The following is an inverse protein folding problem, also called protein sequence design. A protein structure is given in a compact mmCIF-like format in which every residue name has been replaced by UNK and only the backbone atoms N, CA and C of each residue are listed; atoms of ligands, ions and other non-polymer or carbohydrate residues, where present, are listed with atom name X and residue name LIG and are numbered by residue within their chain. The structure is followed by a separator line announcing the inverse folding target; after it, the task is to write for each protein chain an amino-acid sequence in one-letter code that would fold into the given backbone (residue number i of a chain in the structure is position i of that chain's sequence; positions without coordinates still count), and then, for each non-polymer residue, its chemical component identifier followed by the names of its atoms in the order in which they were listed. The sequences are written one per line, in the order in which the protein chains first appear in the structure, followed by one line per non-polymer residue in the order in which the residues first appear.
data_IF_359951237280
#
_entry.id   IF_359951237280
#
_cell.length_a   1.000
_cell.length_b   1.000
_cell.length_c   1.000
_cell.angle_alpha   90.00
_cell.angle_beta   90.00
_cell.angle_gamma   90.00
#
_symmetry.space_group_name_H-M   'P 1'
#
loop_
_entity.id
_entity.type
_entity.pdbx_description
1 polymer ?
#
# COMPACT_ATOMS: atom_id res chain seq x y z
N UNK A 1 5.85 -25.23 -40.23
CA UNK A 1 6.03 -25.29 -38.38
C UNK A 1 5.09 -24.46 -37.97
N UNK A 2 4.26 -24.98 -36.80
CA UNK A 2 3.73 -23.70 -36.38
C UNK A 2 5.31 -23.09 -35.34
N UNK A 3 5.02 -21.37 -35.02
CA UNK A 3 6.32 -20.69 -34.53
C UNK A 3 5.83 -21.18 -32.87
N UNK A 4 6.92 -21.14 -32.07
CA UNK A 4 6.92 -21.35 -30.38
C UNK A 4 6.24 -19.98 -30.45
N UNK A 5 5.08 -19.71 -29.42
CA UNK A 5 4.80 -18.41 -28.80
C UNK A 5 6.11 -18.10 -28.46
N UNK A 6 6.52 -16.57 -28.04
CA UNK A 6 7.29 -15.89 -27.48
C UNK A 6 7.17 -15.84 -26.02
N UNK A 7 8.15 -15.98 -25.19
CA UNK A 7 8.24 -15.88 -23.97
C UNK A 7 7.75 -14.59 -23.38
N UNK A 8 6.41 -14.77 -22.97
CA UNK A 8 6.03 -13.76 -22.68
C UNK A 8 6.96 -12.75 -21.79
N UNK A 9 7.10 -11.59 -21.84
CA UNK A 9 7.92 -10.76 -21.35
C UNK A 9 7.22 -10.49 -19.76
N UNK A 10 7.73 -10.64 -18.51
CA UNK A 10 7.13 -10.50 -17.53
C UNK A 10 6.75 -8.55 -17.35
N UNK A 11 5.45 -8.50 -16.87
CA UNK A 11 4.98 -7.12 -17.00
C UNK A 11 6.29 -6.45 -16.47
N UNK A 12 5.79 -5.35 -16.82
CA UNK A 12 6.93 -4.20 -16.57
C UNK A 12 6.57 -3.97 -15.25
N UNK A 13 7.86 -3.71 -14.17
CA UNK A 13 6.84 -3.73 -12.42
C UNK A 13 6.44 -2.39 -12.49
N UNK A 14 5.44 -2.08 -11.59
CA UNK A 14 4.40 -1.09 -11.72
C UNK A 14 5.38 0.26 -11.01
N UNK A 15 6.19 0.93 -11.91
CA UNK A 15 6.92 2.23 -12.00
C UNK A 15 6.35 3.44 -11.16
N UNK A 16 4.43 3.56 -12.05
CA UNK A 16 4.31 4.80 -11.96
C UNK A 16 3.50 5.47 -11.08
N UNK A 17 3.15 4.81 -9.90
CA UNK A 17 2.88 5.47 -8.88
C UNK A 17 3.61 5.96 -7.18
N UNK A 18 4.75 5.17 -7.17
CA UNK A 18 5.80 4.69 -6.62
C UNK A 18 5.96 6.67 -6.83
N UNK A 19 6.20 7.00 -5.00
CA UNK A 19 6.41 8.94 -4.82
C UNK A 19 7.86 8.39 -5.67
N UNK A 20 8.21 9.18 -6.67
CA UNK A 20 9.17 9.08 -7.08
C UNK A 20 10.50 9.42 -6.87
N UNK A 21 11.70 9.90 -7.47
CA UNK A 21 13.05 9.98 -6.84
C UNK A 21 12.36 11.92 -6.82
N UNK A 22 11.60 11.82 -7.55
CA UNK A 22 11.02 13.06 -8.07
C UNK A 22 9.88 14.16 -6.82
N UNK A 23 9.60 12.95 -6.09
CA UNK A 23 8.58 13.39 -5.08
C UNK A 23 6.72 13.66 -5.10
N UNK A 24 6.70 13.16 -6.00
CA UNK A 24 4.80 13.06 -6.29
C UNK A 24 4.37 12.85 -5.26
N UNK A 25 3.90 13.94 -4.25
CA UNK A 25 3.03 12.91 -3.09
C UNK A 25 1.44 12.66 -3.72
N UNK A 26 1.05 11.91 -2.36
CA UNK A 26 -0.72 11.55 -2.38
C UNK A 26 -1.42 12.69 -3.41
N UNK A 27 -2.38 12.54 -4.42
CA UNK A 27 -3.17 13.25 -4.81
C UNK A 27 -4.82 12.97 -3.81
N UNK A 28 -5.87 13.53 -4.07
CA UNK A 28 -6.61 13.88 -3.58
C UNK A 28 -7.60 12.23 -3.48
N UNK A 29 -7.11 12.21 -5.14
CA UNK A 29 -7.84 10.76 -5.57
C UNK A 29 -7.24 9.01 -5.06
N UNK A 30 -5.66 9.54 -5.18
CA UNK A 30 -5.17 8.23 -3.85
C UNK A 30 -5.23 8.09 -2.50
N UNK A 31 -5.74 9.37 -1.26
CA UNK A 31 -6.21 9.73 -0.30
C UNK A 31 -7.31 9.15 -0.17
N UNK A 32 -8.67 9.63 -0.75
CA UNK A 32 -9.45 8.41 -0.56
C UNK A 32 -9.76 7.24 -1.10
N UNK A 33 -9.36 6.69 -2.15
CA UNK A 33 -8.96 5.42 -2.31
C UNK A 33 -8.00 4.57 -1.08
N UNK A 34 -7.09 5.60 -0.65
CA UNK A 34 -6.54 4.23 0.45
C UNK A 34 -7.01 4.73 1.35
N UNK A 35 -8.02 5.61 1.61
CA UNK A 35 -9.48 5.93 3.57
C UNK A 35 -10.24 4.62 2.93
N UNK A 36 -10.32 4.59 1.50
CA UNK A 36 -11.88 2.94 1.14
C UNK A 36 -10.91 1.59 1.99
N UNK A 37 -9.90 1.65 1.38
CA UNK A 37 -8.64 0.30 1.48
C UNK A 37 -8.69 0.16 3.14
N UNK A 38 -7.89 0.77 3.49
CA UNK A 38 -7.57 0.90 5.27
C UNK A 38 -9.30 0.70 5.97
N UNK A 39 -10.52 1.58 5.82
CA UNK A 39 -11.61 0.96 6.28
C UNK A 39 -12.16 -0.40 6.12
N UNK A 40 -12.03 -0.77 4.93
CA UNK A 40 -12.02 -2.13 4.87
C UNK A 40 -11.29 -3.15 5.53
N UNK A 41 -10.15 -2.93 5.72
CA UNK A 41 -8.85 -3.65 6.23
C UNK A 41 -9.13 -3.46 8.00
N UNK A 42 -9.08 -2.49 8.56
CA UNK A 42 -9.58 -2.52 9.71
C UNK A 42 -10.99 -2.97 10.12
N UNK A 43 -12.07 -3.38 9.34
CA UNK A 43 -12.94 -3.52 9.72
C UNK A 43 -12.72 -5.20 10.22
N UNK A 44 -11.81 -5.67 9.37
CA UNK A 44 -11.75 -7.13 9.58
C UNK A 44 -10.88 -7.22 10.90
N UNK A 45 -9.45 -6.44 10.94
CA UNK A 45 -8.84 -6.70 12.14
C UNK A 45 -9.64 -6.45 13.30
N UNK A 46 -10.71 -5.69 13.11
CA UNK A 46 -11.41 -5.04 14.94
C UNK A 46 -12.70 -6.30 14.98
N UNK A 47 -12.57 -7.33 14.48
CA UNK A 47 -13.46 -8.43 14.53
C UNK A 47 -13.24 -9.35 15.72
N UNK A 48 -13.66 -9.50 17.11
CA UNK A 48 -13.80 -10.08 18.15
C UNK A 48 -13.53 -11.30 18.13
N UNK A 49 -14.06 -11.93 17.10
CA UNK A 49 -14.42 -13.23 16.91
C UNK A 49 -13.54 -13.48 15.35
N UNK A 50 -13.09 -14.77 14.93
CA UNK A 50 -12.94 -15.60 13.95
C UNK A 50 -14.05 -15.64 12.69
N UNK A 51 -13.88 -14.56 11.38
CA UNK A 51 -15.34 -14.18 10.94
C UNK A 51 -14.87 -15.45 9.75
N UNK A 52 -16.33 -16.18 9.82
CA UNK A 52 -16.32 -17.37 8.80
C UNK A 52 -15.88 -16.74 7.46
N UNK A 53 -15.07 -17.98 6.73
CA UNK A 53 -14.06 -17.17 5.30
C UNK A 53 -14.89 -16.89 4.34
N UNK A 54 -15.84 -17.01 3.97
CA UNK A 54 -17.14 -16.21 3.08
C UNK A 54 -16.97 -14.59 3.44
N UNK A 55 -17.19 -14.34 4.17
CA UNK A 55 -17.15 -12.72 4.85
C UNK A 55 -16.05 -12.11 4.55
N UNK A 56 -15.09 -12.79 4.48
CA UNK A 56 -13.47 -12.53 4.54
C UNK A 56 -13.15 -12.56 2.72
N UNK A 57 -13.96 -13.55 2.36
CA UNK A 57 -13.87 -13.58 0.47
C UNK A 57 -14.37 -12.49 0.21
N UNK A 58 -16.05 -12.18 0.59
CA UNK A 58 -16.73 -11.31 0.26
C UNK A 58 -16.38 -9.64 0.25
N UNK A 59 -15.47 -9.67 1.51
CA UNK A 59 -14.35 -8.28 1.76
C UNK A 59 -13.22 -7.97 0.81
N UNK A 60 -12.74 -9.33 0.53
CA UNK A 60 -11.68 -9.47 -0.88
C UNK A 60 -12.79 -9.18 -2.22
N UNK A 61 -13.58 -9.54 -2.03
CA UNK A 61 -14.41 -9.43 -3.48
C UNK A 61 -14.55 -7.54 -3.61
N UNK A 62 -14.71 -7.03 -2.12
CA UNK A 62 -15.01 -5.68 -2.32
C UNK A 62 -13.94 -4.82 -2.10
N UNK A 63 -12.32 -5.08 -1.88
CA UNK A 63 -11.24 -4.12 -2.25
C UNK A 63 -11.00 -4.26 -3.38
N UNK A 64 -10.65 -5.68 -4.07
CA UNK A 64 -10.74 -5.90 -5.51
C UNK A 64 -11.08 -4.90 -6.06
N UNK A 65 -12.78 -4.68 -6.20
CA UNK A 65 -13.87 -3.98 -6.93
C UNK A 65 -13.26 -2.37 -6.57
N UNK A 66 -13.41 -1.89 -5.67
CA UNK A 66 -12.74 -0.63 -5.20
C UNK A 66 -11.50 -0.48 -5.92
N UNK A 67 -10.66 -0.94 -5.88
CA UNK A 67 -9.40 -0.60 -6.57
C UNK A 67 -9.85 -1.03 -8.22
N UNK A 68 -10.42 -1.77 -8.59
CA UNK A 68 -11.00 -1.73 -10.16
C UNK A 68 -11.56 -0.57 -10.72
N UNK A 69 -12.67 -0.07 -9.93
CA UNK A 69 -12.99 1.09 -10.38
C UNK A 69 -12.25 2.78 -10.33
N UNK A 70 -11.82 2.65 -8.94
CA UNK A 70 -10.69 3.65 -8.95
C UNK A 70 -9.41 3.32 -10.22
N UNK A 71 -9.05 2.34 -10.83
CA UNK A 71 -7.94 2.14 -11.61
C UNK A 71 -8.86 2.81 -13.13
N UNK A 72 -10.17 2.32 -13.76
CA UNK A 72 -10.70 2.83 -14.54
C UNK A 72 -11.09 4.06 -14.42
N UNK A 73 -11.09 4.69 -13.23
CA UNK A 73 -11.02 6.37 -13.48
C UNK A 73 -9.91 7.03 -13.39
N UNK A 74 -8.67 6.28 -13.69
CA UNK A 74 -7.50 6.56 -13.57
C UNK A 74 -6.56 7.24 -12.89
N UNK A 75 -7.30 6.50 -11.36
CA UNK A 75 -6.24 6.66 -10.09
C UNK A 75 -5.48 5.73 -9.98
N UNK A 76 -4.43 6.60 -10.27
CA UNK A 76 -2.69 5.78 -10.37
C UNK A 76 -2.40 4.77 -9.02
N UNK A 77 -2.68 5.63 -8.09
CA UNK A 77 -2.51 4.41 -6.71
C UNK A 77 -3.79 3.20 -6.96
N UNK A 78 -4.28 2.97 -7.69
CA UNK A 78 -5.51 1.75 -7.77
C UNK A 78 -4.39 0.42 -8.66
N UNK A 79 -3.30 1.45 -9.13
CA UNK A 79 -2.88 -0.44 -10.17
C UNK A 79 -1.44 -0.99 -8.90
N UNK A 80 -1.56 0.19 -8.07
CA UNK A 80 -0.49 -0.08 -7.02
C UNK A 80 -1.30 -1.44 -5.73
N UNK A 81 -2.32 -1.06 -5.64
CA UNK A 81 -3.14 -1.76 -5.12
C UNK A 81 -3.95 -3.37 -5.65
N UNK A 82 -3.86 -3.33 -6.93
CA UNK A 82 -4.53 -4.41 -7.53
C UNK A 82 -3.16 -5.16 -7.54
N UNK A 83 -1.87 -4.74 -7.51
CA UNK A 83 -0.43 -5.57 -7.84
C UNK A 83 -0.06 -6.00 -6.19
N UNK A 84 -0.49 -5.28 -5.23
CA UNK A 84 -0.27 -5.13 -3.90
C UNK A 84 -0.94 -6.86 -3.10
N UNK A 85 -2.27 -6.39 -3.93
CA UNK A 85 -3.11 -7.67 -3.64
C UNK A 85 -2.72 -9.39 -4.21
N UNK A 86 -2.23 -8.67 -5.84
CA UNK A 86 -1.81 -10.55 -6.55
C UNK A 86 -0.55 -10.27 -5.65
N UNK A 87 0.18 -9.70 -5.44
CA UNK A 87 1.83 -10.07 -4.38
C UNK A 87 1.01 -11.08 -2.80
N UNK A 88 0.02 -10.28 -2.10
CA UNK A 88 -0.13 -11.26 -1.22
C UNK A 88 -0.49 -12.23 -1.33
N UNK A 89 -1.12 -12.80 -2.32
CA UNK A 89 -1.73 -13.83 -3.21
C UNK A 89 -0.58 -15.10 -3.26
N UNK A 90 0.60 -14.69 -3.73
CA UNK A 90 1.71 -15.38 -4.19
C UNK A 90 1.97 -16.84 -3.82
N UNK A 91 2.41 -17.83 -4.68
CA UNK A 91 2.30 -19.22 -3.71
C UNK A 91 3.19 -19.50 -3.12
N UNK A 92 4.40 -17.96 -2.99
CA UNK A 92 5.14 -18.32 -1.96
C UNK A 92 4.74 -18.19 -0.26
N UNK A 93 3.79 -16.77 -0.51
CA UNK A 93 3.41 -16.55 0.81
C UNK A 93 2.63 -17.51 1.18
N UNK A 94 1.64 -18.10 -0.03
CA UNK A 94 0.21 -19.12 0.19
C UNK A 94 1.23 -20.70 0.57
N UNK A 95 2.12 -20.82 0.45
CA UNK A 95 3.48 -21.84 1.01
C UNK A 95 3.48 -21.54 2.55
N UNK A 96 3.55 -20.10 3.00
CA UNK A 96 4.16 -19.96 4.28
C UNK A 96 3.20 -20.36 5.73
N UNK A 97 2.12 -21.07 4.71
CA UNK A 97 0.74 -21.21 5.56
C UNK A 97 0.45 -22.41 5.13
N UNK A 98 0.48 -23.44 6.20
CA UNK A 98 0.01 -24.90 6.45
C UNK A 98 0.18 -25.55 4.73
N UNK A 99 0.89 -25.85 4.23
CA UNK A 99 1.01 -26.38 2.87
C UNK A 99 0.44 -25.77 1.55
N UNK A 100 0.47 -24.55 1.57
CA UNK A 100 0.31 -24.47 0.08
C UNK A 100 -1.55 -24.19 0.21
N UNK A 101 -2.23 -23.56 0.51
CA UNK A 101 -3.81 -23.31 0.50
C UNK A 101 -4.07 -22.56 -1.21
N UNK A 102 -4.96 -23.24 -1.24
CA UNK A 102 -5.44 -22.23 -2.65
C UNK A 102 -5.37 -20.92 -2.59
N UNK A 103 -6.03 -20.01 -3.53
CA UNK A 103 -6.37 -18.50 -2.89
C UNK A 103 -7.40 -18.16 -2.27
N UNK A 104 -8.02 -19.16 -2.70
CA UNK A 104 -9.33 -19.21 -2.07
C UNK A 104 -9.33 -18.95 0.03
N UNK A 105 -8.86 -20.70 -0.27
CA UNK A 105 -8.81 -20.61 1.09
C UNK A 105 -7.62 -19.64 1.87
N UNK A 106 -6.48 -19.23 1.21
CA UNK A 106 -5.85 -18.39 1.91
C UNK A 106 -6.25 -17.03 2.42
N UNK A 107 -7.16 -16.27 1.34
CA UNK A 107 -7.80 -15.33 1.70
C UNK A 107 -9.03 -15.38 3.02
N UNK A 108 -8.81 -16.00 3.55
CA UNK A 108 -10.01 -16.79 4.46
C UNK A 108 -8.88 -16.68 5.29
N UNK A 109 -7.91 -16.51 6.23
CA UNK A 109 -6.70 -16.27 6.73
C UNK A 109 -6.41 -15.36 7.37
N UNK A 110 -6.45 -14.75 8.52
CA UNK A 110 -5.52 -14.03 9.65
C UNK A 110 -4.41 -13.17 9.10
N UNK A 111 -3.84 -14.78 8.83
CA UNK A 111 -1.96 -13.66 7.72
C UNK A 111 -2.21 -12.56 6.68
N UNK A 112 -2.94 -13.42 5.51
CA UNK A 112 -3.64 -12.58 4.69
C UNK A 112 -3.90 -10.98 4.90
N UNK A 113 -5.00 -11.46 5.90
CA UNK A 113 -5.57 -9.75 6.19
C UNK A 113 -4.30 -9.09 7.01
N UNK A 114 -3.85 -9.35 7.76
CA UNK A 114 -2.49 -8.73 8.45
C UNK A 114 -1.72 -8.22 7.46
N UNK A 115 -1.00 -8.99 6.49
CA UNK A 115 -0.41 -9.00 5.45
C UNK A 115 -0.82 -7.64 4.36
N UNK A 116 -2.16 -8.06 4.20
CA UNK A 116 -2.72 -6.87 3.39
C UNK A 116 -2.50 -5.41 4.17
N UNK A 117 -3.24 -5.66 5.67
CA UNK A 117 -3.27 -4.21 6.37
C UNK A 117 -1.76 -3.46 6.70
N UNK A 118 -0.47 -4.58 7.03
CA UNK A 118 0.32 -4.08 6.84
C UNK A 118 1.21 -3.34 5.62
N UNK A 119 0.74 -3.69 4.59
CA UNK A 119 0.96 -3.34 3.26
C UNK A 119 0.65 -1.77 2.80
N UNK A 120 -0.92 -1.79 3.02
CA UNK A 120 -1.78 -0.52 2.94
C UNK A 120 -1.36 0.57 3.79
N UNK A 121 -1.04 0.28 5.24
CA UNK A 121 -0.15 0.97 6.61
C UNK A 121 0.85 1.88 6.19
N UNK A 122 2.01 0.78 5.52
CA UNK A 122 2.98 1.19 4.88
C UNK A 122 2.83 2.14 4.02
N UNK A 123 2.07 1.80 2.86
CA UNK A 123 2.06 2.74 1.75
C UNK A 123 1.48 4.03 2.14
N UNK A 124 0.49 4.04 3.26
CA UNK A 124 0.29 5.55 3.78
C UNK A 124 1.46 6.53 4.57
N UNK A 125 2.45 5.85 4.99
CA UNK A 125 3.71 5.96 5.62
C UNK A 125 4.99 6.61 4.44
N UNK A 126 4.43 5.61 3.40
CA UNK A 126 5.55 6.56 1.76
C UNK A 126 5.01 7.11 1.31
N UNK A 127 3.77 7.82 1.21
CA UNK A 127 2.84 8.78 0.58
C UNK A 127 3.07 9.71 1.39
N UNK A 128 2.72 9.70 2.58
CA UNK A 128 3.53 11.00 4.46
C UNK A 128 4.96 11.40 3.60
N UNK A 129 5.53 10.48 3.52
CA UNK A 129 7.14 10.53 3.50
C UNK A 129 7.25 11.78 1.91
N UNK A 130 6.93 11.14 1.19
CA UNK A 130 6.42 11.77 -0.19
C UNK A 130 6.03 13.00 -0.12
N UNK A 131 4.83 13.61 0.89
CA UNK A 131 4.59 14.94 0.88
C UNK A 131 5.25 15.88 1.30
N UNK A 132 5.78 15.39 2.52
CA UNK A 132 6.87 16.07 3.53
C UNK A 132 8.22 16.53 2.70
N UNK A 133 8.86 15.45 2.01
CA UNK A 133 9.82 16.33 0.63
C UNK A 133 9.41 16.72 -0.33
N UNK A 134 8.24 16.89 -1.23
CA UNK A 134 7.34 18.00 -2.06
C UNK A 134 7.48 19.36 -1.24
N UNK A 135 7.29 19.20 0.33
CA UNK A 135 6.93 20.64 0.89
C UNK A 135 8.35 20.80 1.47
N UNK A 136 9.61 20.62 1.37
CA UNK A 136 10.76 21.44 1.10
C UNK A 136 10.97 21.76 -0.33
N UNK A 137 10.21 22.09 -0.68
CA UNK A 137 10.56 22.18 -2.37
C UNK A 137 9.68 23.35 -2.70
N UNK A 138 8.34 23.51 -1.67
CA UNK A 138 7.70 24.77 -2.26
C UNK A 138 8.06 25.45 -1.49
N UNK A 139 8.10 27.17 -2.17
CA UNK A 139 7.93 28.23 -1.53
C UNK A 139 7.41 28.62 -0.41
N UNK A 140 8.36 29.42 0.39
CA UNK A 140 7.90 29.26 1.90
C UNK A 140 6.04 30.64 1.88
N UNK A 141 5.35 30.28 2.27
CA UNK A 141 3.91 31.22 2.03
C UNK A 141 3.17 30.98 0.76
N UNK A 142 3.64 30.19 0.25
CA UNK A 142 3.00 29.88 -1.31
C UNK A 142 1.44 29.27 -1.31
N UNK A 143 0.35 29.24 -1.69
CA UNK A 143 -0.28 28.72 -1.78
C UNK A 143 -0.65 27.10 -1.79
N UNK A 144 0.58 27.10 -2.97
CA UNK A 144 0.48 25.22 -3.22
C UNK A 144 1.35 24.74 -1.75
N UNK A 145 1.65 25.15 -0.89
CA UNK A 145 3.09 24.84 0.41
C UNK A 145 1.36 24.68 1.08
N UNK A 146 0.76 26.00 1.14
CA UNK A 146 -0.98 25.12 2.31
C UNK A 146 -1.66 24.00 1.77
N UNK A 147 -1.57 23.88 0.83
CA UNK A 147 -2.83 23.17 -0.31
C UNK A 147 -1.91 21.30 -0.18
N UNK A 148 -0.71 21.37 0.20
CA UNK A 148 0.36 20.23 0.16
C UNK A 148 0.53 19.85 1.51
N UNK A 149 0.70 20.80 2.34
CA UNK A 149 0.34 20.67 4.28
C UNK A 149 -0.81 19.91 4.31
N UNK A 150 -1.99 20.84 3.68
CA UNK A 150 -3.61 20.05 3.75
C UNK A 150 -3.67 18.25 3.15
N UNK A 151 -2.61 18.48 2.38
CA UNK A 151 -2.91 16.75 1.58
C UNK A 151 -1.84 15.58 2.93
N UNK A 152 -0.85 16.47 3.44
CA UNK A 152 0.01 15.82 4.15
C UNK A 152 -1.19 15.17 5.42
N UNK A 153 -1.61 16.77 5.98
CA UNK A 153 -2.44 16.30 7.26
C UNK A 153 -3.99 14.98 7.06
N UNK A 154 -4.09 15.14 5.34
CA UNK A 154 -5.62 14.03 5.19
C UNK A 154 -4.93 12.77 4.84
N UNK A 155 -3.18 12.72 4.45
CA UNK A 155 -2.87 11.41 4.33
C UNK A 155 -2.30 10.79 5.84
N UNK A 156 -1.65 11.69 6.72
CA UNK A 156 -1.00 11.33 7.81
C UNK A 156 -2.52 10.91 8.82
N UNK A 157 -3.90 11.67 8.77
CA UNK A 157 -4.69 11.11 9.03
C UNK A 157 -5.69 9.78 8.40
N UNK A 158 -5.25 9.03 7.64
CA UNK A 158 -5.34 7.80 7.42
C UNK A 158 -4.94 7.08 8.72
N UNK A 159 -3.86 7.09 8.96
CA UNK A 159 -3.31 6.32 9.89
C UNK A 159 -2.94 6.74 11.63
N UNK A 160 -3.38 6.25 12.52
CA UNK A 160 -3.38 6.77 13.62
C UNK A 160 -1.94 6.93 14.39
N UNK A 161 -1.50 5.76 13.82
CA UNK A 161 0.13 5.77 14.09
C UNK A 161 1.25 6.87 13.81
N UNK A 162 0.40 7.18 12.51
CA UNK A 162 1.41 8.35 11.87
C UNK A 162 1.07 9.61 12.42
N UNK A 163 -0.39 10.01 12.44
CA UNK A 163 -1.11 10.94 13.59
C UNK A 163 0.01 10.82 15.22
N UNK A 164 0.05 10.02 15.54
CA UNK A 164 1.16 10.14 16.72
C UNK A 164 2.22 10.51 16.81
N UNK A 165 3.03 9.88 15.45
CA UNK A 165 4.22 9.97 15.21
C UNK A 165 4.41 11.54 14.84
N UNK A 166 3.40 11.86 13.97
CA UNK A 166 3.29 13.35 13.63
C UNK A 166 3.71 14.67 14.08
N UNK A 167 2.47 14.36 15.30
CA UNK A 167 2.23 14.86 16.61
C UNK A 167 3.52 16.02 17.06
N UNK A 168 4.78 15.42 16.83
CA UNK A 168 5.78 15.64 17.04
C UNK A 168 6.60 16.27 16.23
N UNK A 169 6.63 16.42 15.20
CA UNK A 169 7.00 16.60 13.85
C UNK A 169 6.06 18.23 13.27
N UNK A 170 5.37 18.72 13.87
CA UNK A 170 4.09 19.70 13.37
C UNK A 170 3.19 19.41 13.43
N UNK A 171 2.24 18.49 13.35
CA UNK A 171 0.74 18.60 13.42
C UNK A 171 0.42 18.76 15.10
N UNK A 172 -0.89 19.57 14.96
CA UNK A 172 -1.61 19.83 15.93
C UNK A 172 -3.27 18.51 15.40
N UNK A 173 -2.75 17.82 16.39
CA UNK A 173 -3.87 16.32 16.49
C UNK A 173 -5.09 17.27 16.81
N UNK A 174 -5.30 18.33 17.22
CA UNK A 174 -6.92 18.70 17.95
C UNK A 174 -7.80 19.41 16.30
N UNK A 175 -6.57 20.15 15.32
CA UNK A 175 -7.35 20.49 14.18
C UNK A 175 -7.03 20.00 12.95
N UNK A 176 -6.18 18.92 13.34
CA UNK A 176 -5.56 17.91 12.07
C UNK A 176 -5.17 18.41 10.71
N UNK A 177 -3.86 19.63 11.63
CA UNK A 177 -3.25 20.25 10.45
C UNK A 177 -1.69 20.43 10.72
N UNK A 178 -1.18 20.90 9.97
CA UNK A 178 0.37 21.39 10.42
C UNK A 178 0.56 22.83 10.53
N UNK A 179 1.15 22.98 11.98
CA UNK A 179 1.27 24.80 12.42
C UNK A 179 2.58 24.62 11.88
N UNK A 180 3.67 23.91 11.87
CA UNK A 180 5.14 24.26 11.54
C UNK A 180 5.62 23.00 10.38
N UNK A 181 6.29 23.18 9.27
CA UNK A 181 6.82 22.42 8.18
C UNK A 181 7.53 21.35 8.62
N UNK A 182 6.96 20.23 9.09
CA UNK A 182 7.56 18.97 9.59
C UNK A 182 9.08 18.80 8.59
N UNK A 183 9.82 18.23 9.58
CA UNK A 183 10.69 18.55 9.29
C UNK A 183 11.31 16.36 8.24
N UNK A 184 12.23 17.12 7.67
CA UNK A 184 12.49 15.72 6.80
C UNK A 184 12.61 14.59 7.38
N UNK A 185 13.88 14.70 8.04
CA UNK A 185 14.67 13.93 8.78
C UNK A 185 14.22 13.32 10.19
N UNK A 186 13.10 13.84 10.88
CA UNK A 186 12.44 12.83 11.79
C UNK A 186 11.58 12.44 10.93
N UNK A 187 10.49 12.59 9.64
CA UNK A 187 9.71 11.83 8.84
C UNK A 187 10.31 10.77 8.13
N UNK A 188 11.51 10.72 8.25
CA UNK A 188 12.20 9.30 7.63
C UNK A 188 12.12 8.81 8.74
N UNK A 189 12.40 8.94 9.68
CA UNK A 189 12.62 8.02 11.17
C UNK A 189 10.84 7.26 11.49
N UNK A 190 10.10 8.28 11.63
CA UNK A 190 8.67 7.66 11.88
C UNK A 190 8.24 6.78 10.64
N UNK A 191 8.69 7.25 9.80
CA UNK A 191 8.08 6.22 8.73
C UNK A 191 8.57 4.93 8.53
N UNK A 192 10.06 5.31 8.39
CA UNK A 192 11.01 3.88 8.75
C UNK A 192 10.39 2.70 9.81
N UNK A 193 9.99 3.11 10.78
CA UNK A 193 9.44 2.56 11.96
C UNK A 193 8.26 1.56 11.78
N UNK A 194 7.12 2.51 10.58
CA UNK A 194 5.84 1.79 9.39
C UNK A 194 6.00 0.99 8.45
N UNK A 195 7.37 0.45 8.22
CA UNK A 195 7.79 0.04 7.35
C UNK A 195 8.09 0.40 6.15
N UNK A 196 8.57 1.76 6.15
CA UNK A 196 8.52 2.37 5.00
C UNK A 196 10.09 3.15 4.89
N UNK A 197 10.85 2.50 5.09
CA UNK A 197 12.48 2.71 4.99
C UNK A 197 12.76 3.55 3.52
N UNK A 198 13.38 4.51 3.72
CA UNK A 198 13.53 5.42 2.56
C UNK A 198 14.66 4.66 1.22
N UNK A 199 15.46 3.83 1.92
CA UNK A 199 15.97 3.01 1.04
C UNK A 199 15.62 1.99 0.41
N UNK A 200 14.32 1.39 0.72
CA UNK A 200 14.06 0.54 0.24
C UNK A 200 12.74 0.87 -0.81
N UNK A 201 12.72 2.15 -0.81
CA UNK A 201 11.42 3.17 -2.33
C UNK A 201 12.16 2.81 -3.35
N UNK A 202 11.53 2.86 -3.86
CA UNK A 202 9.81 1.96 -3.69
C UNK A 202 10.18 0.85 -3.62
N UNK A 203 9.41 0.27 -2.51
CA UNK A 203 8.98 -1.15 -2.21
C UNK A 203 8.61 -1.92 -3.39
N UNK A 204 9.22 -3.07 -3.59
CA UNK A 204 9.09 -3.78 -5.15
C UNK A 204 8.21 -4.83 -4.08
N UNK A 205 6.95 -4.48 -4.92
CA UNK A 205 6.01 -5.65 -5.40
C UNK A 205 5.94 -7.03 -5.66
N UNK A 206 6.36 -8.00 -5.15
CA UNK A 206 6.77 -9.29 -5.57
C UNK A 206 6.29 -9.76 -6.84
N UNK A 207 6.88 -9.73 -8.28
CA UNK A 207 5.78 -10.06 -9.32
C UNK A 207 5.47 -11.97 -8.69
N UNK A 208 4.01 -11.86 -9.50
CA UNK A 208 3.44 -12.82 -9.56
C UNK A 208 4.15 -13.54 -10.55
N UNK A 209 5.16 -15.09 -10.23
CA UNK A 209 5.94 -15.89 -11.71
C UNK A 209 4.38 -16.84 -12.01
N UNK A 210 4.10 -16.40 -13.29
CA UNK A 210 2.95 -17.85 -14.16
C UNK A 210 3.59 -18.46 -13.83
N UNK A 211 2.81 -19.59 -14.07
CA UNK A 211 3.61 -21.18 -14.53
C UNK A 211 4.56 -21.78 -13.23
N UNK A 212 4.40 -21.21 -12.08
CA UNK A 212 5.08 -21.96 -10.67
C UNK A 212 3.82 -23.31 -10.34
N UNK A 213 4.54 -24.59 -10.36
CA UNK A 213 3.49 -25.55 -10.40
C UNK A 213 3.54 -25.66 -8.90
N UNK A 214 2.46 -26.01 -8.22
CA UNK A 214 2.81 -26.30 -6.44
C UNK A 214 3.52 -27.72 -6.21
N UNK A 215 4.96 -27.46 -6.31
CA UNK A 215 5.58 -28.83 -5.97
C UNK A 215 6.31 -30.07 -7.24
N UNK A 216 6.63 -29.28 -8.20
CA UNK A 216 7.28 -29.90 -9.48
C UNK A 216 8.84 -29.54 -9.51
N UNK A 217 9.44 -28.40 -9.06
CA UNK A 217 10.57 -27.93 -9.18
C UNK A 217 11.49 -28.65 -8.06
N UNK A 218 11.79 -29.46 -7.70
CA UNK A 218 12.46 -30.13 -6.58
C UNK A 218 12.81 -31.71 -6.29
N UNK A 219 12.67 -32.56 -7.66
CA UNK A 219 13.26 -33.58 -7.47
C UNK A 219 14.65 -33.37 -7.92
N UNK A 220 15.99 -33.47 -7.51
CA UNK A 220 17.57 -33.69 -8.17
C UNK A 220 17.33 -35.36 -8.83
N UNK A 221 17.37 -35.60 -10.23
CA UNK A 221 17.79 -36.74 -11.07
C UNK A 221 19.31 -36.89 -10.69
#
# INVERSE_FOLDING_TARGET
GPGEPAPHAPPPPSHRTRGDATGKGAGWDDIELLRGVLRATREVEAMTVAPHPSVLHQKHKQLSALMRDAHAGGCEEAEWGLAMLDACESIEERRRVAGGLSTMQYRGTAHYWSKVHGNVRRRCAEKALCAVRRLSLCPRGSREKVEALEMLAATVSLDASLVEGFMTNGLDASKMRFVVDPEVAKAESLCAALGAPLGALPVRVPQRKRGVRLGLDGAPH
#
